data_IF_439650756713
#
_entry.id   IF_439650756713
#
_cell.length_a   1.000
_cell.length_b   1.000
_cell.length_c   1.000
_cell.angle_alpha   90.00
_cell.angle_beta   90.00
_cell.angle_gamma   90.00
#
_symmetry.space_group_name_H-M   'P 1'
#
loop_
_entity.id
_entity.type
_entity.pdbx_description
1 polymer ?
#
# COMPACT_ATOMS: atom_id res chain seq x y z
N UNK A 1 2.55 -23.74 -3.17
CA UNK A 1 3.41 -22.45 -2.66
C UNK A 1 3.12 -21.58 -1.42
N UNK A 2 1.85 -21.21 -1.35
CA UNK A 2 1.22 -21.24 0.00
C UNK A 2 1.36 -22.26 0.71
N UNK A 3 0.94 -23.20 0.63
CA UNK A 3 1.79 -24.59 1.65
C UNK A 3 2.75 -24.40 1.86
N UNK A 4 3.84 -24.32 1.34
CA UNK A 4 5.25 -24.16 1.10
C UNK A 4 5.72 -23.28 2.20
N UNK A 5 5.34 -22.01 1.89
CA UNK A 5 4.90 -21.01 2.56
C UNK A 5 5.06 -21.26 4.17
N UNK A 6 3.89 -21.54 4.48
CA UNK A 6 3.07 -21.69 5.53
C UNK A 6 4.01 -22.77 6.53
N UNK A 7 4.65 -24.16 5.74
CA UNK A 7 5.50 -25.01 6.55
C UNK A 7 6.54 -24.33 6.91
N UNK A 8 7.06 -23.66 5.89
CA UNK A 8 8.60 -22.38 6.50
C UNK A 8 8.29 -21.54 7.64
N UNK A 9 7.11 -21.41 7.36
CA UNK A 9 6.60 -20.46 8.96
C UNK A 9 6.91 -21.16 10.23
N UNK A 10 6.22 -22.70 9.94
CA UNK A 10 6.05 -23.28 11.46
C UNK A 10 6.94 -23.82 11.71
N UNK A 11 8.46 -24.29 10.67
CA UNK A 11 9.68 -25.08 10.82
C UNK A 11 10.41 -23.70 11.73
N UNK A 12 10.19 -22.51 11.27
CA UNK A 12 10.82 -21.26 11.91
C UNK A 12 10.06 -20.86 13.62
N UNK A 13 8.71 -21.72 13.73
CA UNK A 13 8.74 -21.60 15.24
C UNK A 13 7.64 -20.27 14.95
N UNK A 14 7.24 -19.46 13.95
CA UNK A 14 6.72 -18.11 13.91
C UNK A 14 5.56 -17.99 15.00
N UNK A 15 4.67 -19.07 14.83
CA UNK A 15 3.54 -19.50 16.08
C UNK A 15 3.53 -19.11 17.31
N UNK A 16 5.15 -19.46 17.87
CA UNK A 16 5.42 -19.21 18.93
C UNK A 16 6.25 -17.61 19.32
N UNK A 17 6.45 -16.75 18.48
CA UNK A 17 7.23 -15.96 18.86
C UNK A 17 6.69 -14.96 19.59
N UNK A 18 7.27 -14.07 19.86
CA UNK A 18 6.70 -13.08 20.77
C UNK A 18 6.94 -12.30 19.43
N UNK A 19 5.31 -11.08 19.73
CA UNK A 19 4.47 -10.34 18.54
C UNK A 19 5.34 -9.18 18.30
N UNK A 20 6.02 -8.83 19.67
CA UNK A 20 7.15 -7.15 19.32
C UNK A 20 8.36 -7.30 19.92
N UNK A 21 9.46 -7.40 19.30
CA UNK A 21 10.86 -7.48 19.69
C UNK A 21 11.14 -6.13 19.87
N UNK A 22 10.64 -5.07 20.99
CA UNK A 22 10.80 -3.99 21.54
C UNK A 22 10.85 -4.16 23.19
N UNK A 23 11.99 -2.84 23.55
CA UNK A 23 11.74 -2.13 24.85
C UNK A 23 10.67 -1.29 25.12
N UNK A 24 9.92 -1.64 25.97
CA UNK A 24 8.64 -1.31 26.19
C UNK A 24 9.15 0.57 25.95
N UNK A 25 9.70 1.09 25.27
CA UNK A 25 10.22 2.46 25.35
C UNK A 25 10.44 3.40 23.85
N UNK A 26 9.89 2.37 23.10
CA UNK A 26 9.89 3.19 22.00
C UNK A 26 8.68 3.65 21.00
N UNK A 27 8.93 4.84 20.71
CA UNK A 27 7.23 5.44 20.24
C UNK A 27 7.52 5.55 18.73
N UNK A 28 8.41 5.10 18.17
CA UNK A 28 9.01 4.67 17.19
C UNK A 28 7.67 3.68 16.24
N UNK A 29 7.40 3.61 15.11
CA UNK A 29 6.50 2.10 14.14
C UNK A 29 7.50 1.64 13.92
N UNK A 30 6.88 -0.01 13.65
CA UNK A 30 7.95 -1.14 13.43
C UNK A 30 8.36 -1.28 11.82
N UNK A 31 9.50 -1.20 11.69
CA UNK A 31 10.14 -1.65 10.41
C UNK A 31 9.71 -1.97 9.75
N UNK A 32 9.40 -3.03 9.93
CA UNK A 32 8.76 -4.27 9.43
C UNK A 32 7.46 -5.07 9.94
N UNK A 33 6.33 -5.39 9.76
CA UNK A 33 5.51 -6.53 10.38
C UNK A 33 5.22 -7.66 9.46
N UNK A 34 5.60 -9.26 9.92
CA UNK A 34 4.72 -10.17 9.08
C UNK A 34 3.53 -10.49 9.91
N UNK A 35 2.31 -10.80 8.34
CA UNK A 35 1.12 -11.12 9.34
C UNK A 35 0.30 -12.21 8.66
N UNK A 36 0.19 -13.32 9.20
CA UNK A 36 -0.07 -14.43 8.58
C UNK A 36 -1.58 -15.04 9.07
N UNK A 37 -2.91 -14.64 8.53
CA UNK A 37 -4.61 -14.67 8.76
C UNK A 37 -4.69 -15.99 8.03
N UNK A 38 -5.08 -17.27 8.80
CA UNK A 38 -5.72 -18.55 8.69
C UNK A 38 -7.32 -18.39 9.41
N UNK A 39 -7.87 -19.23 8.49
CA UNK A 39 -9.07 -19.49 9.17
C UNK A 39 -9.75 -19.34 10.45
N UNK A 40 -9.12 -19.76 11.20
CA UNK A 40 -8.69 -19.96 12.56
C UNK A 40 -8.16 -18.77 13.78
N UNK A 41 -7.33 -18.19 12.98
CA UNK A 41 -6.11 -17.79 14.14
C UNK A 41 -4.95 -16.19 12.95
N UNK A 42 -5.43 -15.52 13.61
CA UNK A 42 -4.28 -14.24 12.85
C UNK A 42 -2.96 -14.21 14.21
N UNK A 43 -1.90 -14.60 13.48
CA UNK A 43 -0.50 -13.95 14.16
C UNK A 43 0.00 -12.88 13.30
N UNK A 44 0.69 -11.80 14.27
CA UNK A 44 1.26 -10.72 13.79
C UNK A 44 2.48 -11.05 14.47
N UNK A 45 3.82 -10.59 13.69
CA UNK A 45 5.30 -10.37 14.53
C UNK A 45 5.64 -9.24 14.06
N UNK A 46 6.21 -8.12 14.46
CA UNK A 46 6.83 -7.00 14.42
C UNK A 46 8.27 -6.78 14.35
N UNK A 47 8.85 -6.63 13.81
CA UNK A 47 10.66 -6.17 13.76
C UNK A 47 10.34 -4.85 14.41
N UNK A 48 11.24 -4.53 15.14
CA UNK A 48 11.57 -3.19 15.44
C UNK A 48 13.01 -2.76 15.91
N UNK A 49 14.05 -1.95 16.28
CA UNK A 49 15.17 -1.53 15.78
C UNK A 49 16.25 -2.46 16.35
N UNK A 50 15.79 -3.25 17.67
CA UNK A 50 16.54 -4.22 18.56
C UNK A 50 17.05 -5.29 17.55
N UNK A 51 16.03 -5.64 16.35
CA UNK A 51 16.17 -6.90 15.79
C UNK A 51 14.96 -8.28 16.15
N UNK A 52 15.12 -8.73 15.09
CA UNK A 52 13.93 -9.95 15.21
C UNK A 52 14.97 -11.26 15.33
N UNK A 53 14.63 -12.37 15.26
CA UNK A 53 15.37 -13.60 15.27
C UNK A 53 15.59 -13.62 13.56
N UNK A 54 16.58 -14.52 12.88
CA UNK A 54 17.67 -13.91 11.83
C UNK A 54 16.10 -14.92 11.06
N UNK A 55 15.44 -15.74 11.65
CA UNK A 55 14.00 -17.06 10.58
C UNK A 55 13.08 -15.63 10.21
N UNK A 56 12.67 -14.10 10.87
CA UNK A 56 12.02 -13.43 10.76
C UNK A 56 12.38 -12.84 9.43
N UNK A 57 13.42 -12.17 9.19
CA UNK A 57 14.28 -11.44 8.26
C UNK A 57 14.21 -12.65 6.92
N UNK A 58 14.43 -13.82 7.21
CA UNK A 58 14.08 -14.91 5.74
C UNK A 58 12.56 -15.16 5.71
N UNK A 59 11.69 -15.28 6.09
CA UNK A 59 10.18 -15.20 6.13
C UNK A 59 9.90 -14.11 5.72
N UNK A 60 10.34 -12.93 5.95
CA UNK A 60 9.99 -11.71 5.64
C UNK A 60 10.14 -11.38 3.84
N UNK A 61 11.84 -11.58 3.87
CA UNK A 61 12.14 -11.73 2.34
C UNK A 61 11.41 -12.39 1.43
N UNK A 62 11.28 -13.80 2.00
CA UNK A 62 10.63 -15.08 1.16
C UNK A 62 8.89 -14.21 0.56
N UNK A 63 8.29 -13.91 1.59
CA UNK A 63 6.96 -13.16 1.16
C UNK A 63 7.14 -11.85 0.42
N UNK A 64 8.64 -10.79 0.64
CA UNK A 64 8.66 -9.78 -0.11
C UNK A 64 9.13 -10.12 -1.32
N UNK A 65 9.96 -11.16 -1.41
CA UNK A 65 10.52 -12.14 -3.05
C UNK A 65 8.67 -12.07 -3.84
N UNK A 66 7.49 -12.33 -3.12
CA UNK A 66 6.65 -13.48 -3.40
C UNK A 66 6.20 -14.74 -3.15
N UNK A 67 7.34 -15.28 -2.44
CA UNK A 67 7.10 -16.30 -2.03
C UNK A 67 7.46 -17.48 -2.86
N UNK A 68 8.29 -17.63 -4.56
CA UNK A 68 7.83 -18.30 -5.25
C UNK A 68 6.64 -18.23 -6.43
N UNK A 69 5.64 -17.34 -5.84
CA UNK A 69 4.70 -16.86 -6.67
C UNK A 69 4.89 -15.48 -7.87
N UNK A 70 4.73 -15.73 -9.06
CA UNK A 70 4.43 -15.09 -9.75
C UNK A 70 3.33 -14.73 -10.39
N UNK A 71 2.94 -13.61 -9.59
CA UNK A 71 1.52 -13.24 -9.76
C UNK A 71 1.53 -12.25 -11.00
N UNK A 72 0.21 -11.99 -12.38
CA UNK A 72 0.28 -11.07 -12.91
C UNK A 72 -0.34 -9.98 -12.29
N UNK A 73 0.21 -8.66 -12.64
CA UNK A 73 -0.15 -7.51 -12.10
C UNK A 73 -1.54 -7.53 -11.77
N UNK A 74 -2.02 -6.87 -10.49
CA UNK A 74 -3.74 -6.44 -10.97
C UNK A 74 -3.62 -5.29 -11.71
N UNK A 75 -4.67 -5.53 -12.29
CA UNK A 75 -5.00 -4.26 -13.11
C UNK A 75 -6.68 -3.66 -13.17
N UNK A 76 -6.87 -3.35 -12.48
CA UNK A 76 -8.58 -3.07 -11.61
C UNK A 76 -9.18 -2.32 -12.81
N UNK A 77 -10.59 -3.01 -13.32
CA UNK A 77 -11.05 -2.50 -14.58
C UNK A 77 -12.17 -1.43 -14.05
N UNK A 78 -12.12 -1.10 -12.85
CA UNK A 78 -13.12 0.36 -12.85
C UNK A 78 -12.37 0.28 -10.67
N UNK A 79 -12.63 2.08 -10.30
CA UNK A 79 -12.26 2.36 -9.47
C UNK A 79 -12.50 3.65 -8.88
N UNK A 80 -12.57 4.16 -7.78
CA UNK A 80 -12.80 5.41 -7.52
C UNK A 80 -11.73 6.39 -6.96
N UNK A 81 -11.49 7.19 -7.84
CA UNK A 81 -10.38 8.17 -8.05
C UNK A 81 -11.04 9.11 -7.15
N UNK A 82 -10.27 9.96 -6.11
CA UNK A 82 -10.06 11.13 -5.21
C UNK A 82 -9.41 11.46 -5.46
N UNK A 83 -9.21 12.97 -5.53
CA UNK A 83 -8.07 13.94 -5.50
C UNK A 83 -8.65 15.08 -4.84
N UNK A 84 -7.69 15.20 -3.85
CA UNK A 84 -7.92 16.51 -2.87
C UNK A 84 -6.75 17.31 -3.18
N UNK A 85 -7.18 19.01 -3.26
CA UNK A 85 -6.21 19.93 -3.54
C UNK A 85 -5.32 19.69 -2.37
N UNK A 86 -3.95 20.02 -2.15
CA UNK A 86 -3.30 20.23 -1.01
C UNK A 86 -2.43 21.70 -1.38
N UNK A 87 -2.96 22.30 -0.11
CA UNK A 87 -1.95 23.88 -0.15
C UNK A 87 -0.75 23.70 0.38
N UNK A 88 0.51 23.57 0.22
CA UNK A 88 1.45 23.13 0.53
C UNK A 88 2.33 24.94 1.30
N UNK A 89 2.34 24.85 2.43
CA UNK A 89 3.36 25.81 2.58
C UNK A 89 4.77 26.25 1.93
N UNK A 90 5.14 27.21 2.37
CA UNK A 90 6.17 27.65 0.95
C UNK A 90 7.40 27.16 1.46
N UNK A 91 7.11 27.28 2.91
CA UNK A 91 8.27 25.86 3.22
C UNK A 91 8.52 24.26 3.72
N UNK A 92 7.38 23.77 2.87
CA UNK A 92 7.19 22.70 3.16
C UNK A 92 8.26 21.86 2.04
N UNK A 93 8.85 20.67 2.74
CA UNK A 93 9.78 19.66 2.77
C UNK A 93 8.60 18.09 1.46
N UNK A 94 7.36 18.22 1.43
CA UNK A 94 6.36 17.82 1.04
C UNK A 94 7.15 17.42 -0.50
N UNK A 95 7.35 15.93 -0.97
CA UNK A 95 8.18 15.53 -2.57
C UNK A 95 6.64 14.97 -3.13
N UNK A 96 6.95 16.01 -4.26
CA UNK A 96 5.93 15.64 -5.63
C UNK A 96 6.31 14.62 -5.87
N UNK A 97 5.29 13.11 -6.14
CA UNK A 97 5.99 11.93 -7.05
C UNK A 97 5.46 11.97 -7.72
N UNK A 98 4.81 12.16 -8.43
CA UNK A 98 4.25 12.07 -9.84
C UNK A 98 3.57 13.49 -10.40
N UNK A 99 3.62 13.15 -11.92
CA UNK A 99 2.83 14.27 -12.68
C UNK A 99 1.80 13.51 -13.24
N UNK A 100 0.34 14.56 -13.25
CA UNK A 100 -0.88 13.86 -14.02
C UNK A 100 -0.81 14.29 -14.99
N UNK A 101 -0.89 12.70 -15.96
CA UNK A 101 -0.79 14.38 -17.77
C UNK A 101 -2.68 14.19 -17.64
N UNK A 102 -2.95 15.44 -17.51
CA UNK A 102 -4.38 15.28 -17.92
C UNK A 102 -4.70 15.56 -19.52
N UNK A 103 -3.81 16.08 -20.08
CA UNK A 103 -3.85 16.38 -21.80
C UNK A 103 -4.14 14.94 -22.00
N UNK A 104 -3.44 14.26 -22.15
CA UNK A 104 -2.81 12.56 -22.45
C UNK A 104 -4.12 12.18 -21.95
N UNK A 105 -4.89 11.79 -21.05
CA UNK A 105 -5.88 11.09 -20.39
C UNK A 105 -7.37 12.13 -20.59
N UNK A 106 -7.36 13.26 -20.85
CA UNK A 106 -8.69 13.77 -21.19
C UNK A 106 -9.37 14.14 -19.40
N UNK A 107 -8.86 14.10 -18.90
CA UNK A 107 -8.81 13.94 -17.72
C UNK A 107 -8.11 14.86 -15.94
N UNK A 108 -8.98 15.77 -16.07
CA UNK A 108 -8.03 16.56 -14.79
C UNK A 108 -8.68 15.96 -13.61
N UNK A 109 -7.40 16.14 -13.00
CA UNK A 109 -7.89 15.69 -11.23
C UNK A 109 -9.19 16.94 -10.48
N UNK A 110 -8.94 18.16 -10.96
CA UNK A 110 -10.01 18.72 -10.43
C UNK A 110 -11.39 18.15 -10.97
N UNK A 111 -11.61 17.46 -11.58
CA UNK A 111 -13.06 16.64 -11.78
C UNK A 111 -13.43 15.47 -10.57
N UNK A 112 -12.27 15.18 -9.43
CA UNK A 112 -12.50 14.32 -9.00
C UNK A 112 -12.35 14.78 -7.56
N UNK A 113 -12.85 16.02 -6.73
CA UNK A 113 -12.37 16.69 -5.52
C UNK A 113 -13.38 15.21 -4.45
N UNK A 114 -14.57 14.88 -4.67
CA UNK A 114 -15.43 14.21 -3.87
C UNK A 114 -14.82 13.06 -4.24
N UNK A 115 -14.23 12.83 -5.38
CA UNK A 115 -13.59 11.12 -6.08
C UNK A 115 -14.66 10.69 -6.98
N UNK A 116 -14.62 10.31 -8.22
CA UNK A 116 -15.40 9.89 -9.29
C UNK A 116 -14.86 8.65 -9.23
N UNK A 117 -15.85 7.90 -9.66
CA UNK A 117 -15.77 6.64 -10.88
C UNK A 117 -14.48 6.53 -11.97
N UNK A 118 -13.26 5.91 -12.47
CA UNK A 118 -12.91 5.98 -13.18
C UNK A 118 -12.47 4.52 -13.97
N UNK A 119 -12.42 4.51 -14.92
CA UNK A 119 -11.79 2.98 -15.93
C UNK A 119 -10.86 3.64 -16.75
N UNK A 120 -10.40 1.99 -17.41
CA UNK A 120 -9.16 2.44 -18.45
C UNK A 120 -7.57 2.90 -18.19
N UNK A 121 -7.49 4.00 -19.21
CA UNK A 121 -6.43 4.41 -19.30
C UNK A 121 -5.65 4.61 -17.75
N UNK A 122 -7.02 6.17 -17.25
CA UNK A 122 -7.54 7.25 -16.52
C UNK A 122 -6.95 6.18 -15.08
N UNK A 123 -7.96 5.29 -14.73
CA UNK A 123 -7.54 4.33 -13.91
C UNK A 123 -5.82 3.65 -13.53
N UNK A 124 -5.95 3.10 -14.60
CA UNK A 124 -4.64 2.77 -14.60
C UNK A 124 -3.26 3.47 -14.34
N UNK A 125 -3.43 4.49 -15.01
CA UNK A 125 -2.39 6.13 -14.34
C UNK A 125 -1.93 6.26 -13.07
N UNK A 126 -3.39 6.16 -12.13
CA UNK A 126 -3.63 6.53 -10.82
C UNK A 126 -3.48 5.25 -10.22
N UNK A 127 -3.46 4.22 -10.57
CA UNK A 127 -3.31 3.17 -9.99
C UNK A 127 -1.70 2.75 -9.79
N UNK A 128 -1.20 2.99 -11.03
CA UNK A 128 0.63 3.54 -11.02
C UNK A 128 0.80 4.03 -10.49
N UNK A 129 0.65 5.27 -10.37
CA UNK A 129 1.07 6.13 -9.38
C UNK A 129 0.92 5.95 -7.61
N UNK A 130 -0.37 5.22 -7.70
CA UNK A 130 -0.61 5.01 -5.96
C UNK A 130 -0.01 4.24 -5.59
N UNK A 131 0.57 2.71 -5.94
CA UNK A 131 1.42 1.68 -5.90
C UNK A 131 3.04 2.11 -6.07
N UNK A 132 3.52 3.55 -6.83
CA UNK A 132 4.55 3.17 -6.69
C UNK A 132 5.22 4.43 -5.11
N UNK A 133 4.08 4.86 -4.52
CA UNK A 133 3.98 5.48 -3.41
C UNK A 133 2.98 5.43 -2.30
N UNK A 134 2.83 4.48 -1.80
CA UNK A 134 1.97 4.36 -0.77
C UNK A 134 1.70 5.41 0.23
N UNK A 135 2.83 6.22 1.08
CA UNK A 135 2.66 6.75 2.31
C UNK A 135 2.52 8.22 1.72
N UNK A 136 1.94 8.60 0.76
CA UNK A 136 2.17 10.39 0.57
C UNK A 136 1.82 10.33 -0.67
N UNK A 137 0.87 10.07 -1.44
CA UNK A 137 0.72 10.23 -3.13
C UNK A 137 0.44 11.54 -3.69
N UNK A 138 1.60 12.74 -3.75
CA UNK A 138 1.25 14.09 -3.99
C UNK A 138 1.65 14.07 -5.62
N UNK A 139 0.40 14.37 -6.19
CA UNK A 139 0.66 14.57 -7.90
C UNK A 139 0.70 15.57 -8.18
N UNK A 140 0.84 16.73 -9.13
CA UNK A 140 1.30 17.61 -9.35
C UNK A 140 0.38 17.80 -10.93
N UNK A 141 -0.72 18.84 -11.04
CA UNK A 141 -1.45 18.98 -12.38
C UNK A 141 -0.86 20.34 -12.64
N UNK A 142 -0.14 20.71 -13.46
CA UNK A 142 0.31 22.24 -13.93
C UNK A 142 0.55 22.64 -12.65
N UNK A 143 0.31 23.41 -12.11
CA UNK A 143 0.86 24.61 -10.57
C UNK A 143 0.26 24.08 -9.65
N UNK A 144 -0.93 23.04 -9.60
CA UNK A 144 -1.85 22.76 -8.14
C UNK A 144 -0.92 21.17 -8.07
N UNK A 145 -1.04 20.87 -6.79
CA UNK A 145 -0.60 19.46 -6.16
C UNK A 145 -1.70 18.86 -5.46
N UNK A 146 -1.71 17.74 -5.78
CA UNK A 146 -2.93 16.85 -5.29
C UNK A 146 -2.80 15.93 -4.33
N UNK A 147 -3.30 15.96 -3.85
CA UNK A 147 -3.40 14.33 -2.75
C UNK A 147 -4.36 13.19 -3.40
N UNK A 148 -3.65 12.32 -3.91
CA UNK A 148 -4.87 11.20 -4.73
C UNK A 148 -5.06 9.81 -4.02
N UNK A 149 -6.11 9.56 -4.14
CA UNK A 149 -6.44 8.34 -3.60
C UNK A 149 -7.29 7.51 -4.53
N UNK A 150 -6.96 5.67 -4.52
CA UNK A 150 -8.03 4.70 -5.62
C UNK A 150 -8.69 3.86 -4.58
N UNK A 151 -9.69 4.00 -4.67
CA UNK A 151 -10.76 2.96 -4.01
C UNK A 151 -11.50 1.74 -4.75
N UNK A 152 -10.96 0.56 -4.40
CA UNK A 152 -11.52 -0.46 -5.18
C UNK A 152 -12.13 -1.63 -4.12
N UNK A 153 -13.37 -1.89 -5.01
CA UNK A 153 -14.44 -2.94 -4.26
C UNK A 153 -13.58 -3.73 -4.53
N UNK A 154 -14.02 -4.48 -2.99
CA UNK A 154 -13.59 -5.93 -2.54
C UNK A 154 -11.89 -6.14 -2.09
N UNK A 155 -11.13 -4.67 -2.62
CA UNK A 155 -9.92 -4.94 -2.37
C UNK A 155 -9.04 -3.65 -1.46
N UNK A 156 -9.67 -2.91 -1.26
CA UNK A 156 -9.52 -1.28 -0.20
C UNK A 156 -10.25 -1.58 0.92
N UNK A 157 -9.42 -1.10 2.08
CA UNK A 157 -9.99 -0.83 3.38
C UNK A 157 -11.13 -0.46 3.69
N UNK A 158 -11.12 0.64 2.62
CA UNK A 158 -12.39 1.29 3.23
C UNK A 158 -12.95 1.54 1.12
N UNK A 159 -14.38 0.74 1.73
CA UNK A 159 -14.79 0.44 0.29
C UNK A 159 -15.53 1.91 -0.18
N UNK A 160 -15.15 2.36 -1.55
CA UNK A 160 -15.89 2.73 -2.49
C UNK A 160 -17.39 3.21 -2.25
N UNK A 161 -17.93 4.29 -2.74
CA UNK A 161 -19.51 4.20 -2.66
C UNK A 161 -19.98 3.79 -3.42
N UNK A 162 -21.41 2.78 -3.16
CA UNK A 162 -21.88 2.08 -4.04
C UNK A 162 -22.40 2.10 -5.16
N UNK A 163 -22.82 3.35 -5.92
CA UNK A 163 -23.05 4.08 -7.07
C UNK A 163 -22.20 4.45 -8.11
N UNK A 164 -21.68 4.03 -9.59
CA UNK A 164 -20.94 4.96 -10.54
C UNK A 164 -22.00 5.89 -10.84
#
# INVERSE_FOLDING_TARGET
QMEAFLQQAIDAGFFSWEERYADQTIADAADQCLTINLTGQTKQVCQYVQGAQAAFATLYQTVAAGAGATGTPYLPENGYLQATVLELPADSNAVITAEWPADQLGFSLSEAPEGRWVEGEILRTAWEIVNANWQGMLVQEGETVYEISVQLTDVSLIEPPISK
#
